data_IF_735306534021
#
_entry.id   IF_735306534021
#
_cell.length_a   1.000
_cell.length_b   1.000
_cell.length_c   1.000
_cell.angle_alpha   90.00
_cell.angle_beta   90.00
_cell.angle_gamma   90.00
#
_symmetry.space_group_name_H-M   'P 1'
#
loop_
_entity.id
_entity.type
_entity.pdbx_description
1 polymer ?
#
# COMPACT_ATOMS: atom_id res chain seq x y z
N UNK A 1 -10.44 4.53 20.50
CA UNK A 1 -10.04 3.37 19.74
C UNK A 1 -8.12 3.42 19.35
N UNK A 2 -7.81 2.53 19.76
CA UNK A 2 -6.57 2.17 19.41
C UNK A 2 -6.44 1.11 18.10
N UNK A 3 -5.43 1.44 16.57
CA UNK A 3 -5.26 0.35 15.83
C UNK A 3 -4.09 0.68 15.76
N UNK A 4 -3.69 -0.46 14.83
CA UNK A 4 -2.39 -1.24 14.86
C UNK A 4 -2.45 -1.01 13.19
N UNK A 5 -1.16 -0.56 12.68
CA UNK A 5 -0.70 -0.24 10.79
C UNK A 5 0.10 -0.79 10.80
N UNK A 6 -0.01 -2.12 9.71
CA UNK A 6 1.00 -2.96 9.10
C UNK A 6 0.99 -2.45 7.71
N UNK A 7 2.39 -2.18 6.93
CA UNK A 7 2.82 -2.21 5.34
C UNK A 7 3.99 -2.63 5.04
N UNK A 8 3.62 -3.50 4.62
CA UNK A 8 5.22 -4.63 3.83
C UNK A 8 4.89 -4.65 2.44
N UNK A 9 3.91 -3.98 2.21
CA UNK A 9 3.79 -4.13 -0.04
C UNK A 9 5.09 -3.52 -0.64
N UNK A 10 5.69 -2.65 -0.28
CA UNK A 10 7.00 -2.29 -1.13
C UNK A 10 8.33 -2.68 -0.15
N UNK A 11 9.59 -2.48 -1.09
CA UNK A 11 10.50 -2.26 -0.19
C UNK A 11 10.59 -1.45 1.40
N UNK A 12 10.24 -0.53 1.43
CA UNK A 12 9.81 -0.12 2.96
C UNK A 12 8.60 -0.94 3.88
N UNK A 13 9.36 -1.21 4.80
CA UNK A 13 8.06 -1.61 5.95
C UNK A 13 7.59 -0.70 6.99
N UNK A 14 6.58 -0.14 7.18
CA UNK A 14 5.76 0.28 8.36
C UNK A 14 4.59 0.06 9.25
N UNK A 15 5.35 0.33 10.10
CA UNK A 15 4.10 0.17 11.18
C UNK A 15 4.12 0.95 11.85
N UNK A 16 2.47 1.76 12.71
CA UNK A 16 2.11 2.34 13.51
C UNK A 16 0.98 2.43 13.94
N UNK A 17 0.92 3.31 15.90
CA UNK A 17 -0.34 2.74 16.20
C UNK A 17 -0.78 4.55 16.46
N UNK A 18 -2.36 4.55 16.23
CA UNK A 18 -2.95 5.54 16.05
C UNK A 18 -4.51 5.26 17.34
N UNK A 19 -4.32 6.25 18.06
CA UNK A 19 -5.44 6.74 19.45
C UNK A 19 -6.53 7.52 18.63
N UNK A 20 -7.68 7.25 18.12
CA UNK A 20 -8.61 8.15 17.75
C UNK A 20 -7.65 9.34 16.81
N UNK A 21 -7.76 10.59 16.55
CA UNK A 21 -6.93 11.16 16.11
C UNK A 21 -5.47 11.25 15.99
N UNK A 22 -4.92 11.06 17.18
CA UNK A 22 -3.79 11.23 17.33
C UNK A 22 -2.60 9.81 17.12
N UNK A 23 -1.67 10.36 16.22
CA UNK A 23 -0.46 9.51 15.58
C UNK A 23 0.06 8.74 17.25
N UNK A 24 0.18 8.29 18.14
CA UNK A 24 1.24 7.56 19.03
C UNK A 24 2.71 7.49 18.73
N UNK A 25 2.69 6.63 17.64
CA UNK A 25 4.08 6.17 17.06
C UNK A 25 4.16 5.82 15.49
N UNK A 26 5.22 6.23 15.08
CA UNK A 26 5.39 5.39 13.81
C UNK A 26 6.42 5.21 13.22
N UNK A 27 6.74 3.65 12.85
CA UNK A 27 8.59 3.12 12.40
C UNK A 27 8.31 2.98 10.80
N UNK A 28 8.85 3.92 10.13
CA UNK A 28 9.04 3.14 8.83
C UNK A 28 10.69 3.31 8.54
N UNK A 29 10.94 1.69 7.51
CA UNK A 29 12.50 1.42 7.24
C UNK A 29 12.44 0.90 5.61
N UNK A 30 12.84 2.01 5.14
CA UNK A 30 13.36 1.14 3.74
C UNK A 30 14.90 1.16 3.53
N UNK A 31 15.07 -0.38 3.77
CA UNK A 31 16.33 -0.84 3.47
C UNK A 31 16.56 -2.12 3.09
N UNK A 32 17.40 -2.74 2.16
CA UNK A 32 17.74 -4.07 1.67
C UNK A 32 17.38 -5.27 3.44
N UNK A 33 17.64 -4.65 3.91
CA UNK A 33 16.66 -5.98 5.21
C UNK A 33 15.29 -6.95 4.41
N UNK A 34 15.45 -7.67 4.68
CA UNK A 34 13.96 -8.43 4.79
C UNK A 34 12.87 -8.33 5.15
N UNK A 35 11.89 -8.38 5.19
CA UNK A 35 10.47 -8.25 6.36
C UNK A 35 10.53 -8.81 7.01
N UNK A 36 10.90 -9.74 6.95
CA UNK A 36 10.51 -11.24 8.20
C UNK A 36 11.70 -10.80 9.31
N UNK A 37 12.46 -9.87 9.19
CA UNK A 37 13.43 -9.54 10.14
C UNK A 37 13.54 -8.41 10.86
N UNK A 38 12.26 -7.52 10.22
CA UNK A 38 12.29 -6.15 10.45
C UNK A 38 11.09 -6.08 11.53
N UNK A 39 10.19 -6.72 10.98
CA UNK A 39 8.58 -6.32 11.02
C UNK A 39 8.26 -6.87 12.54
N UNK A 40 8.35 -7.65 13.07
CA UNK A 40 8.39 -8.10 14.61
C UNK A 40 9.16 -7.49 15.59
N UNK A 41 10.27 -7.04 15.28
CA UNK A 41 10.86 -6.54 16.62
C UNK A 41 10.60 -4.54 15.83
N UNK A 42 10.12 -4.57 14.42
CA UNK A 42 9.47 -3.01 14.87
C UNK A 42 8.47 -3.07 15.49
N UNK A 43 7.35 -3.91 15.45
CA UNK A 43 6.11 -3.66 16.37
C UNK A 43 6.44 -4.03 17.70
N UNK A 44 7.32 -4.84 18.41
CA UNK A 44 7.64 -4.59 19.51
C UNK A 44 7.96 -3.98 20.30
N UNK A 45 9.28 -3.38 20.07
CA UNK A 45 9.55 -1.99 20.12
C UNK A 45 8.85 -0.69 20.10
N UNK A 46 7.79 -1.00 18.99
CA UNK A 46 6.96 0.40 19.09
C UNK A 46 6.35 0.42 20.00
N UNK A 47 5.30 -0.49 20.71
CA UNK A 47 4.57 -1.23 21.42
C UNK A 47 5.48 -0.54 23.09
N UNK A 48 6.39 -1.40 22.90
CA UNK A 48 7.21 -1.05 24.34
C UNK A 48 7.70 0.32 24.80
N UNK A 49 8.02 0.69 23.43
CA UNK A 49 8.57 2.74 24.14
C UNK A 49 6.94 3.38 24.13
N UNK A 50 5.97 3.26 23.45
CA UNK A 50 4.47 3.78 23.73
C UNK A 50 3.85 3.31 25.26
N UNK A 51 3.99 2.56 25.75
CA UNK A 51 3.31 2.16 26.88
C UNK A 51 2.44 1.22 26.69
N UNK A 52 2.07 0.74 25.13
CA UNK A 52 0.97 -0.07 25.00
C UNK A 52 1.03 -1.47 24.99
N UNK A 53 0.06 -2.49 25.53
CA UNK A 53 -0.19 -3.68 25.43
C UNK A 53 -1.03 -4.07 24.09
N UNK A 54 -0.20 -5.03 23.64
CA UNK A 54 -1.48 -5.54 22.22
C UNK A 54 -2.44 -5.75 22.32
N UNK A 55 -2.81 -6.25 23.80
CA UNK A 55 -4.31 -6.36 23.65
C UNK A 55 -5.32 -5.25 23.94
N UNK A 56 -4.26 -4.24 24.13
CA UNK A 56 -5.33 -3.08 23.76
C UNK A 56 -5.37 -2.21 22.33
N UNK A 57 -4.98 -2.73 21.39
CA UNK A 57 -5.36 -2.36 19.73
C UNK A 57 -6.58 -3.32 19.80
N UNK A 58 -7.41 -2.32 19.61
CA UNK A 58 -8.84 -2.40 19.02
C UNK A 58 -8.86 -3.12 17.71
N UNK A 59 -8.31 -2.41 16.14
CA UNK A 59 -8.18 -3.09 15.32
C UNK A 59 -7.32 -2.92 14.24
N UNK A 60 -7.00 -3.92 12.98
CA UNK A 60 -5.49 -3.99 13.01
C UNK A 60 -5.90 -3.78 11.51
N UNK A 61 -5.35 -2.75 11.16
CA UNK A 61 -5.00 -2.08 9.58
C UNK A 61 -3.60 -2.96 8.68
N UNK A 62 -4.02 -3.10 7.44
CA UNK A 62 -3.26 -4.32 7.06
C UNK A 62 -2.82 -3.79 5.51
N UNK A 63 -1.98 -3.17 5.12
CA UNK A 63 -2.15 -3.19 3.55
C UNK A 63 -2.12 -4.35 2.82
N UNK A 64 -3.00 -4.46 1.90
CA UNK A 64 -3.53 -5.67 1.13
C UNK A 64 -2.53 -6.04 -0.52
N UNK A 65 -1.90 -4.95 -0.55
CA UNK A 65 -1.32 -4.92 -2.03
C UNK A 65 -2.26 -4.43 -3.30
N UNK A 66 -1.64 -3.87 -4.48
CA UNK A 66 -1.12 -4.93 -5.21
C UNK A 66 0.77 -4.48 -4.37
N UNK A 67 1.82 -5.12 -4.89
CA UNK A 67 3.19 -5.16 -4.22
C UNK A 67 3.66 -6.26 -4.37
N UNK A 68 5.12 -6.55 -3.58
CA UNK A 68 5.85 -7.39 -3.59
C UNK A 68 5.12 -8.38 -2.31
N UNK A 69 4.84 -9.78 -3.66
CA UNK A 69 4.49 -10.96 -2.83
C UNK A 69 4.62 -11.49 -1.66
N UNK A 70 6.16 -11.28 -1.35
CA UNK A 70 7.16 -11.93 -0.03
C UNK A 70 6.48 -10.45 0.87
N UNK A 71 6.52 -9.46 0.60
CA UNK A 71 6.21 -8.85 1.40
C UNK A 71 4.78 -8.82 1.95
N UNK A 72 4.01 -8.66 0.98
CA UNK A 72 2.55 -8.75 1.68
C UNK A 72 1.78 -10.26 2.30
N UNK A 73 2.97 -11.23 1.66
CA UNK A 73 2.35 -12.04 2.92
C UNK A 73 3.06 -12.38 4.54
N UNK A 74 3.89 -12.17 4.83
CA UNK A 74 5.12 -11.37 6.12
C UNK A 74 3.64 -10.28 6.83
N UNK A 75 3.57 -9.28 5.70
CA UNK A 75 2.63 -8.45 6.73
C UNK A 75 0.78 -9.05 6.90
N UNK A 76 0.55 -9.50 5.97
CA UNK A 76 -0.96 -10.52 6.23
C UNK A 76 -0.74 -11.43 6.88
N UNK A 77 0.49 -12.44 7.43
CA UNK A 77 0.49 -13.40 8.23
C UNK A 77 1.21 -12.81 9.62
N UNK A 78 1.48 -11.51 9.89
CA UNK A 78 1.61 -11.09 11.26
C UNK A 78 0.17 -10.65 11.68
N UNK A 79 -0.38 -9.93 10.81
CA UNK A 79 -1.86 -9.14 10.79
C UNK A 79 -2.86 -10.32 11.58
N UNK A 80 -3.17 -11.44 11.01
CA UNK A 80 -3.76 -12.39 11.23
C UNK A 80 -3.18 -13.07 12.18
N UNK A 81 -2.06 -13.21 12.71
CA UNK A 81 -1.10 -14.12 13.82
C UNK A 81 -1.93 -13.27 15.12
N UNK A 82 -1.51 -11.99 14.98
CA UNK A 82 -2.05 -10.64 16.01
C UNK A 82 -3.42 -10.98 16.07
N UNK A 83 -4.44 -10.95 14.85
CA UNK A 83 -6.08 -10.46 15.00
C UNK A 83 -6.16 -12.28 15.30
N UNK A 84 -5.80 -13.36 15.02
CA UNK A 84 -6.11 -14.86 15.53
C UNK A 84 -6.23 -14.80 17.31
N UNK A 85 -4.59 -14.23 18.15
CA UNK A 85 -5.02 -13.99 19.34
C UNK A 85 -5.58 -13.40 20.50
N UNK A 86 -5.66 -11.59 19.53
CA UNK A 86 -6.46 -10.53 20.12
C UNK A 86 -8.06 -10.67 19.68
N UNK A 87 -8.43 -11.33 18.88
CA UNK A 87 -9.78 -11.32 18.37
C UNK A 87 -10.10 -10.22 17.72
N UNK A 88 -9.16 -9.34 17.53
CA UNK A 88 -9.43 -7.71 17.01
C UNK A 88 -10.04 -8.02 15.20
N UNK A 89 -10.55 -7.29 14.80
CA UNK A 89 -11.08 -7.34 12.87
C UNK A 89 -10.03 -6.60 12.43
N UNK A 90 -9.90 -7.09 11.36
CA UNK A 90 -9.16 -6.84 10.28
C UNK A 90 -9.37 -6.12 9.39
N UNK A 91 -8.74 -4.59 8.63
CA UNK A 91 -9.39 -3.63 7.51
C UNK A 91 -7.87 -3.61 6.59
N UNK A 92 -8.33 -4.29 5.57
CA UNK A 92 -7.37 -3.97 4.55
C UNK A 92 -8.00 -2.78 3.62
N UNK A 93 -6.24 -2.17 3.41
CA UNK A 93 -6.32 -1.21 2.25
C UNK A 93 -5.39 -1.25 1.19
N UNK A 94 -5.58 -1.25 0.14
CA UNK A 94 -4.80 -1.23 -1.10
C UNK A 94 -3.57 -0.38 -1.05
N UNK A 95 -2.66 -0.45 -1.87
CA UNK A 95 -1.06 -0.21 -1.16
C UNK A 95 -1.03 1.36 -2.32
N UNK A 96 -2.08 1.53 -3.39
CA UNK A 96 -1.74 2.93 -4.32
C UNK A 96 -3.22 3.57 -3.65
N UNK A 97 -4.20 3.14 -3.43
CA UNK A 97 -5.11 4.26 -2.09
C UNK A 97 -4.73 4.83 -0.92
N UNK A 98 -3.00 4.04 -0.89
CA UNK A 98 -2.79 3.87 0.70
C UNK A 98 -1.76 5.44 0.28
N UNK A 99 -0.70 5.07 -0.87
CA UNK A 99 -0.08 6.04 -1.18
C UNK A 99 -1.37 7.60 -1.67
N UNK A 100 -1.93 7.33 -1.76
CA UNK A 100 -2.88 8.86 -2.46
C UNK A 100 -3.23 9.27 -1.40
N UNK A 101 -3.79 8.14 -0.22
CA UNK A 101 -4.09 9.05 1.07
C UNK A 101 -3.24 10.00 1.78
N UNK A 102 -1.94 9.70 1.41
CA UNK A 102 -0.56 10.27 2.29
C UNK A 102 -1.03 12.08 1.66
N UNK A 103 -1.65 12.12 0.81
CA UNK A 103 -1.73 13.52 0.04
C UNK A 103 -2.51 14.36 0.67
N UNK A 104 -3.77 14.38 1.94
CA UNK A 104 -4.61 15.18 2.30
C UNK A 104 -4.54 16.02 1.87
N UNK A 105 -5.88 16.40 1.43
CA UNK A 105 -6.39 18.11 1.16
C UNK A 105 -5.60 18.66 -0.09
N UNK A 106 -5.15 17.87 -0.98
CA UNK A 106 -4.94 18.12 -2.24
C UNK A 106 -5.71 18.44 -3.56
N UNK A 107 -5.67 19.66 -3.49
CA UNK A 107 -6.54 19.84 -5.04
C UNK A 107 -6.47 19.17 -5.85
N UNK A 108 -5.28 18.67 -6.45
CA UNK A 108 -5.13 18.41 -7.72
C UNK A 108 -5.62 16.51 -7.87
N UNK A 109 -5.41 16.20 -9.03
CA UNK A 109 -5.46 14.79 -9.01
C UNK A 109 -4.25 13.77 -8.73
N UNK A 110 -4.70 12.79 -8.52
CA UNK A 110 -3.64 12.15 -7.56
C UNK A 110 -3.24 10.95 -8.29
N UNK A 111 -2.09 10.24 -8.77
CA UNK A 111 -2.12 8.99 -9.62
C UNK A 111 -0.59 8.69 -8.65
N UNK A 112 -0.91 7.32 -8.24
CA UNK A 112 -0.49 6.29 -7.35
C UNK A 112 0.09 5.69 -8.37
N UNK A 113 1.91 5.15 -8.79
CA UNK A 113 2.22 4.37 -9.26
C UNK A 113 3.51 3.59 -8.41
N UNK A 114 3.16 2.45 -8.34
CA UNK A 114 4.34 1.36 -7.60
C UNK A 114 4.80 0.42 -8.64
N UNK A 115 6.05 -0.34 -8.69
CA UNK A 115 6.54 -0.93 -9.53
C UNK A 115 6.39 -2.68 -10.20
N UNK A 116 5.63 -2.56 -11.18
CA UNK A 116 4.75 -4.52 -11.06
C UNK A 116 5.95 -4.77 -12.52
N UNK A 117 7.33 -4.35 -12.29
CA UNK A 117 8.42 -5.03 -13.35
C UNK A 117 8.34 -4.76 -14.70
N UNK A 118 9.62 -4.98 -15.10
CA UNK A 118 9.60 -4.37 -16.51
C UNK A 118 9.65 -2.98 -16.72
N UNK A 119 8.09 -2.55 -17.95
CA UNK A 119 7.93 -0.87 -17.63
C UNK A 119 6.50 -0.83 -17.32
N UNK A 120 6.12 -2.08 -16.33
CA UNK A 120 4.78 -1.62 -16.27
C UNK A 120 4.47 -1.06 -14.27
N UNK A 121 3.23 -0.88 -14.22
CA UNK A 121 3.14 -0.27 -12.69
C UNK A 121 1.92 -0.19 -12.63
N UNK A 122 1.48 -0.55 -11.61
CA UNK A 122 0.18 -0.69 -10.36
C UNK A 122 -0.01 0.73 -10.17
N UNK A 123 -1.23 1.07 -10.98
CA UNK A 123 -1.39 2.57 -10.82
C UNK A 123 -2.86 2.42 -10.84
N UNK A 124 -3.51 3.86 -9.62
CA UNK A 124 -4.51 3.81 -9.54
C UNK A 124 -4.86 5.54 -9.59
N UNK A 125 -6.14 6.24 -9.83
CA UNK A 125 -6.25 7.62 -9.83
C UNK A 125 -7.24 8.06 -8.38
N UNK A 126 -6.91 8.60 -8.45
CA UNK A 126 -7.79 9.50 -7.12
C UNK A 126 -7.96 10.95 -6.97
N UNK A 127 -8.79 11.44 -6.10
CA UNK A 127 -8.83 12.98 -5.77
C UNK A 127 -9.70 13.02 -4.68
N UNK A 128 -9.40 14.34 -3.72
CA UNK A 128 -10.20 14.55 -2.74
C UNK A 128 -11.70 15.38 -2.93
N UNK A 129 -12.64 15.23 -2.82
CA UNK A 129 -13.72 15.86 -2.66
C UNK A 129 -14.55 15.91 -1.04
N UNK A 130 -14.56 16.83 -0.82
CA UNK A 130 -15.26 17.11 0.26
C UNK A 130 -14.54 16.46 1.69
N UNK A 131 -13.14 16.47 1.47
CA UNK A 131 -12.37 16.01 2.42
C UNK A 131 -12.37 14.42 2.43
N UNK A 132 -12.65 13.83 1.49
CA UNK A 132 -12.96 12.41 1.13
C UNK A 132 -11.98 11.83 -0.10
N UNK A 133 -11.22 10.93 -0.04
CA UNK A 133 -10.77 10.58 -0.87
C UNK A 133 -11.67 9.88 -1.69
N UNK A 134 -11.68 10.29 -2.99
CA UNK A 134 -12.22 9.60 -4.31
C UNK A 134 -11.71 9.05 -5.38
N UNK A 135 -12.13 7.62 -5.51
CA UNK A 135 -11.24 6.66 -6.19
C UNK A 135 -11.79 7.15 -7.50
N UNK A 136 -11.12 7.45 -8.57
CA UNK A 136 -11.42 8.21 -10.29
C UNK A 136 -11.10 6.76 -11.25
N UNK A 137 -10.17 5.99 -10.50
CA UNK A 137 -10.20 4.87 -11.56
C UNK A 137 -9.20 3.88 -11.18
N UNK A 138 -9.75 2.99 -10.49
CA UNK A 138 -9.49 1.46 -9.57
C UNK A 138 -8.26 1.27 -9.83
N UNK A 139 -7.82 0.23 -9.28
CA UNK A 139 -6.11 -0.19 -9.28
C UNK A 139 -5.85 -1.06 -10.53
N UNK A 140 -5.04 -0.80 -11.29
CA UNK A 140 -4.68 -1.72 -12.65
C UNK A 140 -3.37 -1.78 -12.74
N UNK A 141 -3.06 -2.64 -13.69
CA UNK A 141 -1.64 -2.76 -14.34
C UNK A 141 -0.91 -2.15 -15.67
N UNK A 142 -0.77 -0.88 -15.74
CA UNK A 142 -0.62 -0.04 -16.95
C UNK A 142 0.48 0.15 -17.36
N UNK A 143 1.33 0.35 -18.78
CA UNK A 143 2.38 0.50 -19.57
C UNK A 143 2.52 1.90 -19.06
N UNK A 144 4.35 2.30 -17.94
CA UNK A 144 4.01 3.55 -17.66
C UNK A 144 3.52 4.94 -19.00
N UNK A 145 4.76 4.52 -20.30
CA UNK A 145 4.33 5.37 -21.03
C UNK A 145 3.13 5.73 -22.09
N UNK A 146 2.26 4.53 -21.55
CA UNK A 146 0.36 4.63 -22.03
C UNK A 146 -0.37 5.59 -20.89
N UNK A 147 0.36 5.55 -19.50
CA UNK A 147 -0.26 6.22 -18.20
C UNK A 147 0.56 7.40 -18.24
N UNK A 148 1.35 7.41 -18.72
CA UNK A 148 2.12 9.32 -18.82
C UNK A 148 1.05 9.69 -20.22
N UNK A 149 1.19 9.21 -21.07
CA UNK A 149 0.23 10.15 -22.42
C UNK A 149 -1.05 10.26 -21.99
N UNK A 150 -1.91 9.22 -21.17
CA UNK A 150 -3.55 9.30 -20.80
C UNK A 150 -3.21 10.52 -19.60
N UNK A 151 -2.40 10.46 -19.03
CA UNK A 151 -1.77 12.03 -18.00
C UNK A 151 -1.54 13.61 -18.92
N UNK A 152 -0.91 13.50 -19.53
CA UNK A 152 -0.11 14.55 -20.47
C UNK A 152 -1.53 15.30 -21.49
N UNK A 153 -2.29 14.25 -21.94
CA UNK A 153 -3.32 14.94 -22.92
C UNK A 153 -4.61 15.33 -21.91
N UNK A 154 -4.71 15.13 -20.68
CA UNK A 154 -5.51 16.12 -19.87
C UNK A 154 -4.93 17.73 -19.71
N UNK A 155 -6.14 18.36 -19.46
CA UNK A 155 -5.88 20.07 -19.36
C UNK A 155 -5.67 19.87 -17.95
N UNK A 156 -5.75 19.17 -16.87
CA UNK A 156 -6.25 18.81 -15.43
C UNK A 156 -4.30 18.70 -14.74
N UNK A 157 -4.09 19.20 -13.70
CA UNK A 157 -2.93 19.12 -12.68
C UNK A 157 -2.90 18.12 -12.04
N UNK A 158 -1.28 16.84 -12.37
CA UNK A 158 -1.41 15.95 -11.52
C UNK A 158 -0.17 15.47 -10.65
N UNK A 159 -0.57 15.02 -9.55
CA UNK A 159 0.70 14.75 -8.48
C UNK A 159 1.14 13.07 -9.11
N UNK A 160 2.04 13.13 -9.36
CA UNK A 160 2.37 11.15 -9.51
C UNK A 160 3.22 11.09 -8.18
N UNK A 161 3.15 9.95 -7.35
CA UNK A 161 3.31 9.57 -6.53
C UNK A 161 3.50 7.80 -5.87
N UNK A 162 4.62 7.77 -5.54
CA UNK A 162 5.06 6.11 -4.95
C UNK A 162 6.45 6.08 -5.28
N UNK A 163 6.96 4.35 -5.01
CA UNK A 163 8.03 4.07 -5.12
C UNK A 163 8.64 3.97 -6.84
N UNK A 164 7.78 3.77 -7.95
CA UNK A 164 8.30 4.12 -9.15
C UNK A 164 8.51 5.22 -9.78
N UNK A 165 8.40 6.28 -9.08
CA UNK A 165 8.55 7.86 -9.63
C UNK A 165 10.20 7.96 -9.70
N UNK A 166 11.31 7.05 -8.56
CA UNK A 166 12.12 7.03 -8.66
C UNK A 166 12.96 6.82 -10.38
N UNK A 167 12.37 5.73 -10.51
CA UNK A 167 12.27 5.06 -11.62
C UNK A 167 11.92 5.59 -13.13
N UNK A 168 11.16 6.11 -12.72
CA UNK A 168 10.36 7.18 -14.53
C UNK A 168 10.75 8.73 -13.97
N UNK A 169 11.48 9.03 -13.09
CA UNK A 169 11.18 10.49 -13.23
C UNK A 169 11.79 11.42 -13.86
N UNK A 170 12.70 10.80 -14.96
CA UNK A 170 13.41 11.86 -16.09
C UNK A 170 12.55 11.64 -16.81
N UNK A 171 11.15 10.61 -17.40
CA UNK A 171 9.87 10.87 -18.47
C UNK A 171 8.77 11.92 -17.80
N UNK A 172 8.84 11.87 -16.39
CA UNK A 172 7.53 12.61 -15.78
C UNK A 172 7.72 13.89 -15.57
N UNK A 173 8.97 14.17 -15.26
CA UNK A 173 9.66 15.70 -15.75
C UNK A 173 9.64 16.28 -17.06
N UNK A 174 9.17 15.58 -18.09
CA UNK A 174 9.10 15.98 -19.30
C UNK A 174 7.94 16.39 -19.59
N UNK A 175 6.73 16.35 -18.14
CA UNK A 175 5.46 16.62 -18.44
C UNK A 175 5.13 17.58 -17.80
N UNK A 176 4.43 18.69 -18.45
CA UNK A 176 4.45 19.96 -17.85
C UNK A 176 3.36 19.89 -16.19
N UNK A 177 2.51 19.16 -16.87
CA UNK A 177 1.29 19.20 -15.74
C UNK A 177 1.20 18.14 -14.66
N UNK A 178 2.60 17.06 -14.60
CA UNK A 178 2.91 16.63 -13.76
C UNK A 178 3.64 16.86 -12.58
N UNK A 179 3.29 17.18 -11.33
CA UNK A 179 3.96 17.26 -10.16
C UNK A 179 4.71 15.94 -9.42
N UNK A 180 5.90 16.19 -9.15
CA UNK A 180 6.29 14.47 -7.95
C UNK A 180 6.47 15.14 -6.89
N UNK A 181 5.57 14.82 -5.69
CA UNK A 181 5.49 15.87 -4.09
C UNK A 181 7.22 15.16 -3.19
N UNK A 182 7.34 15.98 -2.43
CA UNK A 182 8.41 15.31 -1.45
C UNK A 182 8.77 13.71 -1.23
N UNK A 183 9.90 13.31 -1.01
CA UNK A 183 10.48 11.63 -0.65
C UNK A 183 9.26 11.19 0.20
N UNK A 184 8.98 12.07 1.30
CA UNK A 184 8.11 11.33 2.30
C UNK A 184 6.67 11.08 2.21
N UNK A 185 6.12 11.32 0.68
CA UNK A 185 5.11 11.12 0.46
C UNK A 185 5.13 10.01 -0.85
N UNK A 186 6.22 9.48 -1.24
CA UNK A 186 6.89 8.12 -2.39
C UNK A 186 7.24 7.01 -1.80
N UNK A 187 6.50 6.84 -0.42
CA UNK A 187 6.75 5.83 0.43
C UNK A 187 5.48 5.80 1.28
N UNK A 188 4.65 4.53 1.43
CA UNK A 188 3.23 3.77 2.07
C UNK A 188 4.28 3.66 3.64
N UNK A 189 2.96 4.15 4.36
CA UNK A 189 3.07 4.81 6.12
C UNK A 189 1.87 4.37 6.39
N UNK A 190 2.44 3.82 7.34
CA UNK A 190 1.11 2.46 8.32
C UNK A 190 0.34 3.52 9.18
N UNK A 191 0.76 5.27 9.25
CA UNK A 191 0.08 6.23 9.92
C UNK A 191 -1.60 6.71 8.72
N UNK A 192 -0.58 6.75 7.42
CA UNK A 192 -1.91 7.19 6.46
C UNK A 192 -2.82 5.67 6.30
N UNK A 193 -2.19 4.84 6.28
CA UNK A 193 -2.78 3.19 6.39
C UNK A 193 -4.00 3.28 7.68
N UNK A 194 -3.52 3.52 8.52
CA UNK A 194 -4.91 3.75 9.92
C UNK A 194 -5.49 4.72 9.73
N UNK A 195 -5.36 5.98 9.32
CA UNK A 195 -6.33 7.08 8.66
C UNK A 195 -7.22 6.65 7.93
N UNK A 196 -7.01 5.99 6.90
CA UNK A 196 -8.25 5.44 5.95
C UNK A 196 -9.11 3.98 6.14
N UNK A 197 -8.11 3.38 7.20
CA UNK A 197 -8.61 1.68 8.53
C UNK A 197 -9.75 2.32 8.80
N UNK A 198 -9.62 3.65 9.81
CA UNK A 198 -10.55 4.31 10.11
C UNK A 198 -12.08 4.40 9.61
N UNK A 199 -11.74 5.32 8.59
CA UNK A 199 -12.78 5.79 7.77
C UNK A 199 -14.04 4.54 7.20
N UNK A 200 -12.95 3.48 6.63
CA UNK A 200 -13.57 2.03 6.10
C UNK A 200 -13.75 1.48 7.23
N UNK A 201 -13.60 1.32 8.74
CA UNK A 201 -14.33 0.47 9.63
C UNK A 201 -15.52 1.19 9.94
N UNK A 202 -15.79 2.80 9.86
CA UNK A 202 -16.84 3.42 10.91
C UNK A 202 -17.75 3.26 9.48
N UNK A 203 -17.77 2.94 8.16
CA UNK A 203 -18.19 2.82 6.92
C UNK A 203 -18.69 1.16 6.99
N UNK A 204 -18.77 0.40 7.55
CA UNK A 204 -18.26 -1.22 7.77
C UNK A 204 -17.81 -1.50 6.21
N UNK A 205 -16.95 -0.97 5.99
CA UNK A 205 -16.17 -1.57 4.58
C UNK A 205 -14.81 -2.40 4.61
N UNK A 206 -14.55 -3.45 4.13
CA UNK A 206 -13.42 -4.25 4.06
C UNK A 206 -13.20 -4.78 5.50
N UNK A 207 -14.22 -5.12 6.69
CA UNK A 207 -13.61 -5.80 7.46
C UNK A 207 -13.91 -7.18 7.47
N UNK A 208 -12.86 -7.18 7.58
CA UNK A 208 -12.10 -8.68 8.02
C UNK A 208 -11.97 -9.32 9.64
N UNK A 209 -11.91 -11.06 9.61
CA UNK A 209 -11.54 -11.51 10.42
C UNK A 209 -9.91 -12.32 10.22
N UNK A 210 -9.24 -12.93 11.11
CA UNK A 210 -8.33 -13.69 10.53
C UNK A 210 -8.33 -14.60 9.56
N UNK A 211 -9.42 -15.39 9.37
CA UNK A 211 -9.62 -15.96 8.71
C UNK A 211 -10.25 -16.12 7.04
N UNK A 212 -10.50 -14.57 6.80
CA UNK A 212 -11.38 -14.52 5.55
C UNK A 212 -10.69 -13.36 4.72
N UNK A 213 -9.48 -12.72 6.09
CA UNK A 213 -8.60 -11.59 4.97
C UNK A 213 -7.71 -12.59 4.00
N UNK A 214 -7.12 -11.84 2.78
CA UNK A 214 -6.26 -12.19 1.87
C UNK A 214 -5.50 -11.13 1.17
N UNK A 215 -4.76 -11.49 0.76
CA UNK A 215 -3.80 -10.26 -0.31
C UNK A 215 -4.15 -10.19 -1.53
N UNK A 216 -4.23 -9.12 -2.30
CA UNK A 216 -4.75 -8.72 -3.43
C UNK A 216 -4.05 -8.74 -4.50
N UNK A 217 -3.98 -9.59 -5.27
CA UNK A 217 -2.81 -10.29 -6.43
C UNK A 217 -3.68 -10.07 -7.49
N UNK A 218 -3.05 -8.72 -8.32
CA UNK A 218 -3.51 -8.29 -9.23
C UNK A 218 -2.71 -8.89 -10.78
N UNK A 219 -1.50 -9.43 -10.19
CA UNK A 219 -1.00 -10.72 -11.29
C UNK A 219 -0.64 -11.43 -10.33
N UNK A 220 -0.02 -13.01 -11.38
CA UNK A 220 0.57 -14.10 -11.12
C UNK A 220 1.81 -13.78 -10.94
N UNK A 221 2.26 -14.74 -9.36
CA UNK A 221 3.42 -15.05 -9.25
C UNK A 221 4.55 -15.54 -10.36
N UNK A 222 5.58 -14.78 -10.08
CA UNK A 222 6.80 -15.03 -11.27
C UNK A 222 6.74 -16.93 -11.26
N UNK A 223 6.40 -17.51 -10.01
CA UNK A 223 6.30 -18.96 -9.89
C UNK A 223 5.21 -19.45 -11.30
N UNK A 224 3.76 -18.66 -10.51
CA UNK A 224 2.74 -19.15 -11.38
C UNK A 224 3.37 -19.18 -12.42
N UNK A 225 3.85 -17.34 -13.22
CA UNK A 225 3.91 -17.66 -14.55
C UNK A 225 4.75 -18.75 -15.00
N UNK A 226 6.20 -18.81 -14.20
CA UNK A 226 6.77 -19.90 -14.85
C UNK A 226 6.39 -21.27 -15.07
N UNK A 227 5.62 -21.95 -14.27
CA UNK A 227 4.90 -23.41 -13.96
C UNK A 227 3.93 -23.17 -15.41
N UNK A 228 3.14 -21.83 -15.85
CA UNK A 228 2.09 -21.93 -16.66
C UNK A 228 3.11 -21.81 -17.75
N UNK A 229 4.09 -21.41 -17.87
CA UNK A 229 4.76 -21.60 -19.64
C UNK A 229 5.47 -22.92 -19.74
N UNK A 230 5.99 -23.44 -18.72
CA UNK A 230 6.50 -24.98 -18.64
C UNK A 230 5.90 -25.86 -18.72
N UNK A 231 4.39 -25.62 -18.54
CA UNK A 231 3.09 -26.83 -18.77
C UNK A 231 2.39 -26.43 -20.11
N UNK A 232 2.43 -25.37 -21.00
CA UNK A 232 2.74 -24.70 -22.26
C UNK A 232 3.33 -25.81 -22.91
N UNK A 233 4.91 -25.33 -22.75
CA UNK A 233 5.98 -26.00 -23.46
C UNK A 233 5.48 -27.46 -23.68
N UNK A 234 5.68 -28.55 -22.75
CA UNK A 234 4.94 -29.67 -22.10
C UNK A 234 3.93 -30.27 -23.05
N UNK A 235 2.92 -29.07 -23.09
CA UNK A 235 1.53 -29.53 -24.14
C UNK A 235 1.83 -29.65 -25.60
N UNK A 236 2.96 -28.20 -25.98
CA UNK A 236 2.99 -28.44 -27.32
C UNK A 236 4.39 -29.15 -27.66
N UNK A 237 4.53 -30.30 -27.09
CA UNK A 237 5.85 -31.09 -27.47
C UNK A 237 7.02 -31.04 -27.16
N UNK A 238 7.95 -29.92 -26.68
CA UNK A 238 9.09 -29.40 -26.79
C UNK A 238 9.75 -30.26 -25.42
#
# INVERSE_FOLDING_TARGET
MKILGIDTSSLAASVAVIEDDKLICEYTINTKKTHSQKLMPMIENMLNISDIDINDIDLIAVCEGPGSFTGLRIGMSTAKAISHISKQPIITVNSVELLAGSMDMCDKHICSILDAQRTQVYTGKYKYENNELIEVEAVDVKEIDDLLSEISDTEEEWIILGEAVYKYKQKINEIDNIFIPSPSHNINRASSLCAIAINKYNKDVDVHNCYSVEPLYIRKSQAEVQYDEKMKRLNNGE
#
